data_IF_632921392390
#
_entry.id   IF_632921392390
#
_cell.length_a   1.000
_cell.length_b   1.000
_cell.length_c   1.000
_cell.angle_alpha   90.00
_cell.angle_beta   90.00
_cell.angle_gamma   90.00
#
_symmetry.space_group_name_H-M   'P 1'
#
loop_
_entity.id
_entity.type
_entity.pdbx_description
1 polymer ?
#
# COMPACT_ATOMS: atom_id res chain seq x y z
N UNK A 1 26.43 20.33 8.09
CA UNK A 1 25.47 20.75 8.86
C UNK A 1 24.28 20.87 8.30
N UNK A 2 23.54 19.83 9.18
CA UNK A 2 22.16 19.93 8.69
C UNK A 2 21.58 20.70 9.79
N UNK A 3 20.53 21.24 8.81
CA UNK A 3 19.16 22.38 9.80
C UNK A 3 17.88 21.30 9.34
N UNK A 4 17.09 20.66 10.60
CA UNK A 4 15.93 20.47 10.73
C UNK A 4 14.81 21.61 9.88
N UNK A 5 13.86 21.57 8.86
CA UNK A 5 12.73 22.80 8.84
C UNK A 5 11.79 21.84 9.25
N UNK A 6 11.29 20.79 9.71
CA UNK A 6 9.87 20.40 9.63
C UNK A 6 10.24 18.94 10.03
N UNK A 7 9.38 18.58 11.42
CA UNK A 7 9.15 17.15 11.67
C UNK A 7 7.93 16.49 10.62
N UNK A 8 8.33 15.18 10.36
CA UNK A 8 7.26 15.17 9.16
C UNK A 8 6.94 13.78 9.63
N UNK A 9 6.69 12.77 10.49
CA UNK A 9 6.67 12.12 11.81
C UNK A 9 7.14 12.05 12.99
N UNK A 10 5.77 11.51 13.73
CA UNK A 10 6.46 10.82 15.43
C UNK A 10 7.66 10.14 14.94
N UNK A 11 8.09 8.99 14.01
CA UNK A 11 9.20 8.42 14.07
C UNK A 11 9.83 9.14 13.50
N UNK A 12 10.58 10.22 14.29
CA UNK A 12 11.86 10.80 13.97
C UNK A 12 12.38 10.92 12.25
N UNK A 13 11.44 11.13 11.27
CA UNK A 13 12.21 11.82 10.10
C UNK A 13 11.13 12.92 9.76
N UNK A 14 12.51 13.78 9.49
CA UNK A 14 12.68 15.24 9.33
C UNK A 14 12.60 15.56 8.14
N UNK A 15 12.12 16.71 7.96
CA UNK A 15 12.49 17.24 6.56
C UNK A 15 13.76 18.06 6.68
N UNK A 16 14.74 18.28 6.19
CA UNK A 16 15.91 19.08 6.84
C UNK A 16 16.93 19.63 5.77
N UNK A 17 17.30 20.52 5.42
CA UNK A 17 17.92 21.26 4.49
C UNK A 17 20.46 20.89 4.80
N UNK A 18 20.56 20.46 4.29
CA UNK A 18 22.27 20.82 3.90
C UNK A 18 22.34 21.10 3.73
N UNK A 19 23.27 22.26 4.54
CA UNK A 19 23.68 23.80 4.14
C UNK A 19 24.45 23.57 4.11
N UNK A 20 25.83 22.78 3.37
CA UNK A 20 26.62 22.67 2.36
C UNK A 20 26.33 22.76 1.16
N UNK A 21 25.49 21.51 1.06
CA UNK A 21 25.00 21.25 -0.56
C UNK A 21 24.03 22.19 -0.95
N UNK A 22 23.42 22.92 0.10
CA UNK A 22 21.91 23.83 0.00
C UNK A 22 20.92 22.71 -0.53
N UNK A 23 20.52 21.86 -0.52
CA UNK A 23 19.64 21.17 -0.72
C UNK A 23 18.65 20.28 0.13
N UNK A 24 17.28 20.26 -0.27
CA UNK A 24 16.52 19.74 0.74
C UNK A 24 16.49 18.10 1.07
N UNK A 25 16.78 17.65 1.95
CA UNK A 25 16.67 16.32 2.22
C UNK A 25 15.90 15.73 2.85
N UNK A 26 15.84 14.24 3.39
CA UNK A 26 14.98 13.73 4.60
C UNK A 26 16.31 12.82 5.30
N UNK A 27 15.90 13.04 6.44
CA UNK A 27 16.50 12.57 7.65
C UNK A 27 16.14 11.78 8.73
N UNK A 28 16.53 10.68 8.99
CA UNK A 28 15.98 9.50 9.59
C UNK A 28 16.64 9.29 10.86
N UNK A 29 16.62 9.43 11.46
CA UNK A 29 17.16 9.35 12.93
C UNK A 29 17.10 8.36 14.22
N UNK A 30 17.52 7.34 14.19
CA UNK A 30 17.83 6.27 15.58
C UNK A 30 18.44 6.59 16.51
N UNK A 31 17.47 6.50 17.79
CA UNK A 31 18.70 6.30 19.02
C UNK A 31 18.98 4.85 19.09
N UNK A 32 20.23 4.84 19.67
CA UNK A 32 20.83 3.31 20.33
C UNK A 32 19.80 3.06 21.34
N UNK A 33 19.82 1.58 21.07
CA UNK A 33 19.37 0.74 22.47
C UNK A 33 20.16 -0.74 22.41
N UNK A 34 19.44 -1.47 23.24
CA UNK A 34 19.79 -2.83 23.87
C UNK A 34 19.96 -3.67 22.57
N UNK A 35 19.12 -3.27 21.41
CA UNK A 35 18.93 -4.79 20.61
C UNK A 35 19.99 -3.72 19.24
N UNK A 36 20.76 -3.17 19.17
CA UNK A 36 21.38 -2.42 18.24
C UNK A 36 23.02 -2.78 18.33
N UNK A 37 23.53 -3.43 17.68
CA UNK A 37 25.00 -4.47 17.77
C UNK A 37 26.20 -3.17 17.84
N UNK A 38 26.99 -3.20 18.31
CA UNK A 38 28.46 -2.28 18.27
C UNK A 38 28.61 -2.16 17.00
N UNK A 39 28.88 -3.00 16.34
CA UNK A 39 29.26 -2.95 14.96
C UNK A 39 28.28 -2.22 13.62
N UNK A 40 27.14 -1.66 14.23
CA UNK A 40 25.85 -1.12 13.83
C UNK A 40 26.10 -0.42 12.32
N UNK A 41 27.05 0.73 13.08
CA UNK A 41 27.42 2.10 12.18
C UNK A 41 28.57 1.31 10.49
N UNK A 42 28.91 0.15 11.07
CA UNK A 42 29.98 -0.08 10.03
C UNK A 42 28.87 -1.12 9.22
N UNK A 43 28.72 -1.98 9.50
CA UNK A 43 27.60 -2.12 8.87
C UNK A 43 26.28 -1.43 7.73
N UNK A 44 25.95 -0.32 8.87
CA UNK A 44 24.93 0.39 8.05
C UNK A 44 25.63 0.85 6.59
N UNK A 45 26.90 2.20 6.96
CA UNK A 45 27.75 2.74 5.69
C UNK A 45 27.96 1.16 4.33
N UNK A 46 28.11 -0.11 5.01
CA UNK A 46 28.49 -1.25 3.85
C UNK A 46 27.11 -1.23 3.13
N UNK A 47 26.19 -1.38 3.86
CA UNK A 47 25.03 -1.73 2.99
C UNK A 47 24.13 -0.46 2.44
N UNK A 48 24.49 0.85 3.03
CA UNK A 48 24.25 1.86 2.56
C UNK A 48 24.88 1.46 1.05
N UNK A 49 25.66 1.73 0.78
CA UNK A 49 26.26 1.45 -0.67
C UNK A 49 25.47 -0.30 -1.42
N UNK A 50 25.34 -1.02 -0.94
CA UNK A 50 24.38 -1.67 -1.52
C UNK A 50 23.12 -0.93 -2.24
N UNK A 51 22.53 -0.26 -1.28
CA UNK A 51 21.06 0.46 -1.53
C UNK A 51 21.24 1.20 -2.49
N UNK A 52 22.44 1.59 -2.59
CA UNK A 52 22.45 2.56 -3.80
C UNK A 52 22.56 1.98 -5.17
N UNK A 53 23.04 0.61 -5.14
CA UNK A 53 23.36 0.19 -6.42
C UNK A 53 21.69 -0.42 -6.94
N UNK A 54 20.86 -0.32 -5.97
CA UNK A 54 19.40 -0.89 -6.21
C UNK A 54 18.38 0.02 -6.99
N UNK A 55 18.39 -0.52 -8.29
CA UNK A 55 17.97 0.41 -9.22
C UNK A 55 16.37 0.51 -9.57
N UNK A 56 15.84 0.75 -7.92
CA UNK A 56 14.41 0.46 -8.38
C UNK A 56 13.47 1.78 -7.75
N UNK A 57 12.27 2.87 -8.69
CA UNK A 57 11.72 3.36 -8.29
C UNK A 57 11.06 3.54 -6.85
N UNK A 58 10.78 2.29 -6.73
CA UNK A 58 10.11 2.21 -5.02
C UNK A 58 10.46 2.30 -3.53
N UNK A 59 11.89 2.08 -3.59
CA UNK A 59 13.27 2.40 -2.55
C UNK A 59 13.81 4.07 -2.60
N UNK A 60 13.41 4.69 -1.37
CA UNK A 60 14.46 5.80 -1.15
C UNK A 60 15.83 5.94 -1.35
N UNK A 61 16.39 6.10 -1.79
CA UNK A 61 18.11 6.62 -2.04
C UNK A 61 18.41 7.24 -0.93
N UNK A 62 19.21 6.61 -0.46
CA UNK A 62 20.26 6.80 0.71
C UNK A 62 21.56 7.37 0.51
N UNK A 63 21.71 8.64 0.30
CA UNK A 63 22.55 9.62 0.28
C UNK A 63 24.04 9.24 0.93
N UNK A 64 23.71 9.79 2.72
CA UNK A 64 24.64 9.13 3.48
C UNK A 64 23.73 8.73 4.96
N UNK A 65 24.98 7.83 5.75
CA UNK A 65 24.72 7.68 6.74
C UNK A 65 25.87 8.18 8.16
N UNK A 66 25.13 8.05 9.08
CA UNK A 66 26.25 8.29 10.49
C UNK A 66 25.94 8.20 11.63
N UNK A 67 26.67 9.35 12.90
CA UNK A 67 26.85 9.09 14.08
C UNK A 67 27.06 10.35 15.09
N UNK A 68 25.91 10.33 15.88
CA UNK A 68 25.87 11.71 16.51
C UNK A 68 26.23 11.69 17.62
N UNK A 69 26.89 11.67 18.41
CA UNK A 69 27.43 11.73 20.56
C UNK A 69 26.90 12.40 20.67
N UNK A 70 25.39 12.43 21.88
CA UNK A 70 25.13 13.30 22.46
C UNK A 70 24.90 13.32 24.08
N UNK A 71 24.76 14.00 24.66
CA UNK A 71 24.64 14.15 26.25
C UNK A 71 23.55 12.24 26.67
N UNK A 72 22.33 12.99 26.02
CA UNK A 72 21.38 12.15 26.27
C UNK A 72 21.41 10.48 25.44
N UNK A 73 22.72 9.96 24.61
CA UNK A 73 22.99 8.97 24.04
C UNK A 73 23.57 8.97 22.87
N UNK A 74 23.51 7.65 21.84
CA UNK A 74 24.54 7.32 20.70
C UNK A 74 22.86 7.99 19.62
N UNK A 75 23.36 8.55 18.78
CA UNK A 75 21.88 8.75 17.52
C UNK A 75 22.78 8.59 16.38
N UNK A 76 22.27 7.55 16.19
CA UNK A 76 22.39 7.59 14.35
C UNK A 76 21.52 7.89 13.49
N UNK A 77 22.19 8.03 12.29
CA UNK A 77 21.24 8.95 11.25
C UNK A 77 21.39 8.55 9.70
N UNK A 78 20.11 8.47 8.76
CA UNK A 78 19.96 8.32 7.96
C UNK A 78 20.23 9.79 6.55
N UNK A 79 20.51 10.28 5.98
CA UNK A 79 20.34 10.55 5.03
C UNK A 79 19.76 10.35 3.47
N UNK A 80 18.31 10.62 2.96
CA UNK A 80 17.91 10.52 2.03
C UNK A 80 17.42 11.47 0.95
N UNK A 81 17.18 11.00 -0.54
CA UNK A 81 17.03 12.55 -1.24
C UNK A 81 15.61 12.43 -0.52
N UNK A 82 15.36 13.99 -1.18
CA UNK A 82 13.95 14.31 -1.01
C UNK A 82 12.86 14.16 -1.24
N UNK A 83 11.71 13.23 -1.03
CA UNK A 83 11.01 12.77 -2.00
C UNK A 83 9.56 13.91 -1.55
N UNK A 84 8.76 14.12 -1.79
CA UNK A 84 7.19 14.97 -1.67
C UNK A 84 6.28 13.24 -1.31
N UNK A 85 5.90 13.11 -0.16
CA UNK A 85 5.07 12.57 0.86
C UNK A 85 4.50 12.60 1.36
N UNK A 86 3.36 12.16 1.72
CA UNK A 86 3.44 11.23 3.54
C UNK A 86 3.49 9.94 3.77
N UNK A 87 3.72 9.42 5.17
CA UNK A 87 3.77 8.26 5.40
C UNK A 87 2.06 7.28 5.20
N UNK A 88 2.28 6.30 4.97
CA UNK A 88 0.97 5.97 4.90
C UNK A 88 0.73 5.28 6.16
N UNK A 89 0.89 5.11 7.81
CA UNK A 89 0.37 5.88 8.55
C UNK A 89 -0.45 6.61 8.56
N UNK A 90 -0.17 8.01 8.50
CA UNK A 90 -0.87 9.47 8.26
C UNK A 90 -1.92 9.19 6.94
N UNK A 91 -2.20 8.07 6.13
CA UNK A 91 -2.98 7.86 5.25
C UNK A 91 -3.96 7.24 5.68
N UNK A 92 -3.43 6.08 6.37
CA UNK A 92 -4.34 5.02 7.12
C UNK A 92 -4.95 5.76 8.38
N UNK A 93 -4.67 6.67 8.87
CA UNK A 93 -4.81 7.35 9.95
C UNK A 93 -6.48 8.55 9.48
N UNK A 94 -5.94 8.86 8.43
CA UNK A 94 -6.87 10.30 8.33
C UNK A 94 -7.52 9.70 6.99
N UNK A 95 -7.61 8.67 6.11
CA UNK A 95 -8.55 8.49 4.99
C UNK A 95 -8.95 7.10 4.58
N UNK A 96 -9.84 6.85 4.14
CA UNK A 96 -10.41 5.43 3.69
C UNK A 96 -9.56 5.59 2.32
N UNK A 97 -8.82 4.61 2.18
CA UNK A 97 -7.99 3.89 0.72
C UNK A 97 -8.68 3.39 0.06
N UNK A 98 -9.32 3.29 -1.78
CA UNK A 98 -10.27 2.86 -2.07
C UNK A 98 -9.82 1.46 -2.73
N UNK A 99 -10.16 0.65 -2.92
CA UNK A 99 -9.26 -0.84 -3.48
C UNK A 99 -8.19 -0.72 -4.09
N UNK A 100 -8.73 0.28 -5.26
CA UNK A 100 -7.32 0.28 -6.26
C UNK A 100 -6.23 1.03 -5.89
N UNK A 101 -5.95 2.00 -4.71
CA UNK A 101 -4.98 2.39 -4.39
C UNK A 101 -4.46 1.77 -3.65
N UNK A 102 -5.36 0.62 -2.54
CA UNK A 102 -4.64 -0.43 -1.76
C UNK A 102 -3.89 -1.61 -2.55
N UNK A 103 -4.43 -1.63 -3.75
CA UNK A 103 -3.68 -2.64 -3.95
C UNK A 103 -2.46 -2.21 -5.30
N UNK A 104 -2.43 -0.96 -6.10
CA UNK A 104 -1.16 -0.20 -6.64
C UNK A 104 -0.52 -0.18 -5.43
N UNK A 105 -0.89 0.03 -4.10
CA UNK A 105 0.60 0.64 -3.30
C UNK A 105 0.91 -0.92 -3.04
N UNK A 106 0.43 -1.69 -2.36
CA UNK A 106 0.80 -2.96 -2.41
C UNK A 106 1.75 -3.36 -3.41
N UNK A 107 1.35 -3.70 -4.85
CA UNK A 107 1.89 -4.00 -5.74
C UNK A 107 3.53 -3.29 -5.60
N UNK A 108 3.48 -1.88 -5.38
CA UNK A 108 4.59 -1.08 -5.92
C UNK A 108 5.51 -1.46 -4.53
N UNK A 109 5.41 -1.54 -2.78
CA UNK A 109 5.47 -2.37 -2.48
C UNK A 109 6.84 -3.60 -2.66
N UNK A 110 5.68 -4.21 -3.30
CA UNK A 110 6.27 -5.97 -3.24
C UNK A 110 7.22 -5.56 -4.34
N UNK A 111 7.55 -4.98 -5.63
CA UNK A 111 8.19 -4.63 -6.67
C UNK A 111 9.45 -3.98 -5.83
N UNK A 112 9.23 -2.89 -4.76
CA UNK A 112 10.50 -2.66 -3.82
C UNK A 112 11.49 -3.63 -3.52
N UNK A 113 10.05 -4.65 -2.63
CA UNK A 113 11.00 -5.75 -1.77
C UNK A 113 11.44 -6.95 -2.74
N UNK A 114 11.08 -6.57 -3.77
CA UNK A 114 11.70 -7.63 -5.24
C UNK A 114 13.13 -7.04 -5.46
N UNK A 115 12.71 -6.12 -5.64
CA UNK A 115 14.34 -5.58 -6.20
C UNK A 115 15.56 -5.58 -4.91
N UNK A 116 15.10 -5.09 -4.30
CA UNK A 116 16.06 -5.25 -2.84
C UNK A 116 16.22 -6.70 -2.40
N UNK A 117 15.56 -8.00 -2.44
CA UNK A 117 15.84 -9.58 -2.39
C UNK A 117 17.06 -9.88 -3.53
N UNK A 118 16.87 -9.14 -4.87
CA UNK A 118 17.83 -9.52 -5.96
C UNK A 118 19.34 -8.86 -5.42
N UNK A 119 19.66 -8.44 -4.37
CA UNK A 119 20.41 -7.82 -4.36
C UNK A 119 20.90 -7.95 -2.90
N UNK A 120 20.48 -9.86 -1.89
CA UNK A 120 20.36 -10.30 -0.98
C UNK A 120 19.83 -9.61 0.26
N UNK A 121 19.02 -8.52 -0.03
CA UNK A 121 18.18 -7.25 1.19
C UNK A 121 16.47 -8.11 1.18
N UNK A 122 16.20 -8.40 2.25
CA UNK A 122 15.19 -8.30 2.74
C UNK A 122 14.68 -6.82 3.85
N UNK A 123 13.75 -6.56 4.11
CA UNK A 123 13.54 -5.05 4.64
C UNK A 123 13.82 -5.04 6.23
N UNK A 124 12.67 -5.95 6.69
CA UNK A 124 13.04 -6.26 8.12
C UNK A 124 12.19 -5.79 8.99
N UNK A 125 11.86 -4.46 8.77
CA UNK A 125 11.15 -3.54 9.86
C UNK A 125 9.95 -2.81 8.99
N UNK A 126 9.27 -3.70 8.00
CA UNK A 126 8.26 -3.00 7.35
C UNK A 126 7.51 -3.09 7.53
N UNK A 127 6.50 -1.24 7.64
CA UNK A 127 5.57 -0.81 8.50
C UNK A 127 5.34 0.48 7.86
N UNK A 128 4.13 0.66 8.16
CA UNK A 128 3.47 2.24 7.57
C UNK A 128 3.95 3.57 7.10
N UNK A 129 4.93 3.67 8.35
CA UNK A 129 5.74 4.54 8.64
C UNK A 129 6.80 4.62 7.89
N UNK A 130 7.41 3.85 7.15
CA UNK A 130 8.77 3.05 6.80
C UNK A 130 8.33 3.71 5.27
N UNK A 131 6.86 3.83 5.05
CA UNK A 131 6.49 3.75 3.43
C UNK A 131 5.81 5.15 3.22
N UNK A 132 6.55 6.54 2.51
CA UNK A 132 5.86 7.37 1.69
C UNK A 132 5.09 6.91 0.75
N UNK A 133 4.22 7.69 0.85
CA UNK A 133 3.20 7.91 -0.45
C UNK A 133 2.79 9.36 -0.53
N UNK A 134 3.13 9.29 -2.15
CA UNK A 134 2.36 10.71 -3.05
C UNK A 134 1.41 10.77 -3.11
N UNK A 135 0.51 11.71 -3.63
CA UNK A 135 -0.56 12.23 -3.83
C UNK A 135 -1.02 11.76 -5.19
N UNK A 136 -0.28 11.06 -5.75
CA UNK A 136 -0.82 9.90 -6.89
C UNK A 136 -0.83 8.47 -6.55
N UNK A 137 -0.67 8.45 -5.41
CA UNK A 137 0.24 6.96 -4.81
C UNK A 137 1.25 5.90 -5.32
N UNK A 138 1.91 6.97 -5.71
CA UNK A 138 3.37 6.89 -5.60
C UNK A 138 4.22 6.21 -4.75
N UNK A 139 4.41 5.24 -4.22
CA UNK A 139 5.56 4.61 -3.10
C UNK A 139 6.92 4.75 -3.09
N UNK A 140 7.74 5.02 -1.99
CA UNK A 140 8.91 5.09 -1.72
C UNK A 140 9.01 4.60 -0.07
N UNK A 141 10.01 3.34 -0.60
CA UNK A 141 10.10 2.37 0.72
C UNK A 141 11.46 2.91 1.79
N UNK A 142 11.32 3.51 2.39
CA UNK A 142 12.80 4.08 3.58
C UNK A 142 12.97 2.53 4.39
N UNK A 143 14.37 2.40 5.13
CA UNK A 143 15.05 1.79 5.85
C UNK A 143 15.84 0.40 5.61
N UNK A 144 15.76 0.23 3.99
CA UNK A 144 16.13 -0.98 3.85
C UNK A 144 17.69 -0.66 4.23
N UNK A 145 18.48 -1.73 4.74
CA UNK A 145 20.06 -2.54 4.92
C UNK A 145 19.76 -2.30 6.78
N UNK A 146 18.86 -1.38 6.97
CA UNK A 146 18.94 -1.55 8.77
C UNK A 146 18.40 -2.86 9.59
N UNK A 147 18.47 -3.46 9.13
CA UNK A 147 17.91 -5.05 10.07
C UNK A 147 19.25 -5.61 9.74
N UNK A 148 19.50 -5.95 8.32
CA UNK A 148 21.29 -6.43 7.84
C UNK A 148 22.03 -5.46 8.55
N UNK A 149 22.30 -4.42 8.29
CA UNK A 149 23.66 -3.90 9.22
C UNK A 149 22.95 -4.28 10.67
N UNK A 150 21.95 -4.78 11.49
CA UNK A 150 22.17 -5.48 12.71
C UNK A 150 22.30 -6.61 12.70
N UNK A 151 23.04 -7.23 11.69
CA UNK A 151 22.90 -9.16 11.48
C UNK A 151 21.22 -9.57 11.48
N UNK A 152 20.94 -9.24 11.34
CA UNK A 152 19.02 -9.96 10.76
C UNK A 152 18.41 -9.54 11.90
N UNK A 153 18.89 -8.57 12.92
CA UNK A 153 18.49 -8.25 14.07
C UNK A 153 17.05 -7.22 14.27
N UNK A 154 15.60 -7.02 13.92
CA UNK A 154 15.14 -6.06 13.96
C UNK A 154 15.23 -4.96 15.32
N UNK A 155 15.28 -3.72 14.98
CA UNK A 155 16.24 -2.61 16.34
C UNK A 155 15.40 -2.21 17.39
N UNK A 156 13.90 -2.99 16.79
CA UNK A 156 12.70 -2.49 17.91
C UNK A 156 12.82 -0.92 18.02
N UNK A 157 12.83 -0.12 16.90
CA UNK A 157 12.48 1.12 17.42
C UNK A 157 10.84 1.65 17.02
N UNK A 158 10.41 2.59 17.75
CA UNK A 158 9.36 2.83 17.81
C UNK A 158 8.35 1.96 18.34
N UNK A 159 6.97 1.88 17.74
CA UNK A 159 6.28 1.31 17.65
C UNK A 159 5.67 0.00 17.17
N UNK A 160 6.99 -0.29 16.81
CA UNK A 160 7.04 -1.39 15.14
C UNK A 160 6.47 -2.61 15.68
N UNK A 161 6.93 -3.28 17.12
CA UNK A 161 6.95 -4.79 17.70
C UNK A 161 5.62 -5.19 17.03
N UNK A 162 4.55 -4.22 16.55
CA UNK A 162 2.85 -4.85 16.39
C UNK A 162 2.97 -5.30 14.93
N UNK A 163 3.83 -4.63 14.06
CA UNK A 163 3.95 -5.15 12.97
C UNK A 163 5.38 -6.58 12.38
N UNK A 164 5.68 -7.14 13.65
CA UNK A 164 6.97 -7.87 13.93
C UNK A 164 6.19 -9.33 12.98
N UNK A 165 6.92 -10.34 12.47
CA UNK A 165 6.39 -11.58 12.44
C UNK A 165 6.95 -12.38 13.62
N UNK A 166 6.19 -13.71 13.62
CA UNK A 166 6.40 -14.66 14.51
C UNK A 166 8.01 -15.02 14.96
N UNK A 167 8.73 -14.98 14.01
CA UNK A 167 10.15 -15.70 13.88
C UNK A 167 11.06 -14.10 14.50
N UNK A 168 10.86 -13.04 13.88
CA UNK A 168 11.14 -12.08 14.79
C UNK A 168 11.11 -11.61 16.49
N UNK A 169 9.75 -12.24 16.44
CA UNK A 169 9.55 -11.94 18.06
C UNK A 169 10.15 -13.25 18.99
N UNK A 170 9.82 -14.50 18.74
CA UNK A 170 10.55 -15.67 18.86
C UNK A 170 11.66 -15.96 18.83
N UNK A 171 12.55 -15.51 18.08
CA UNK A 171 13.79 -15.94 17.97
C UNK A 171 14.97 -14.72 17.22
N UNK A 172 14.48 -13.37 17.24
CA UNK A 172 15.12 -12.41 16.72
C UNK A 172 15.43 -12.59 15.31
N UNK A 173 15.07 -13.71 14.59
CA UNK A 173 15.69 -13.91 13.04
C UNK A 173 14.25 -12.95 11.66
N UNK A 174 14.83 -12.44 10.62
CA UNK A 174 14.55 -11.77 9.67
C UNK A 174 14.68 -12.78 8.59
N UNK A 175 14.11 -12.51 7.75
CA UNK A 175 13.95 -13.11 6.22
C UNK A 175 13.13 -12.49 5.25
N UNK A 176 12.74 -12.96 4.35
CA UNK A 176 11.22 -12.63 3.42
C UNK A 176 10.35 -13.00 4.06
N UNK A 177 10.19 -13.79 4.68
CA UNK A 177 8.51 -14.41 5.25
C UNK A 177 7.87 -13.22 6.34
N UNK A 178 8.82 -12.57 6.58
CA UNK A 178 8.67 -11.18 7.66
C UNK A 178 8.36 -10.05 6.93
N UNK A 179 8.80 -10.01 5.91
CA UNK A 179 8.51 -8.70 4.75
C UNK A 179 7.18 -9.14 4.23
N UNK A 180 6.41 -10.55 4.30
CA UNK A 180 5.34 -11.05 3.54
C UNK A 180 4.07 -11.04 4.86
N UNK A 181 4.17 -11.16 6.02
CA UNK A 181 3.72 -10.96 6.96
C UNK A 181 3.61 -9.22 7.38
N UNK A 182 4.31 -8.75 7.35
CA UNK A 182 4.38 -7.09 7.93
C UNK A 182 3.40 -6.35 6.79
N UNK A 183 4.00 -6.87 5.50
CA UNK A 183 2.62 -6.75 4.41
C UNK A 183 1.31 -7.30 4.87
N UNK A 184 1.18 -8.53 4.87
CA UNK A 184 -0.38 -8.78 5.47
C UNK A 184 -0.82 -7.87 6.33
N UNK A 185 -0.41 -7.46 7.09
CA UNK A 185 -0.56 -7.07 8.68
C UNK A 185 -0.78 -5.39 8.19
N UNK A 186 -0.41 -4.79 7.14
CA UNK A 186 -0.52 -3.15 6.35
C UNK A 186 -1.63 -3.46 5.55
N UNK A 187 -1.90 -4.60 4.87
CA UNK A 187 -3.20 -4.59 3.73
C UNK A 187 -4.32 -4.74 4.55
N UNK A 188 -4.54 -5.37 5.94
CA UNK A 188 -5.28 -5.49 6.80
C UNK A 188 -5.62 -4.11 7.56
N UNK A 189 -4.74 -3.61 7.95
CA UNK A 189 -5.01 -1.74 8.28
C UNK A 189 -5.10 -0.57 7.47
N UNK A 190 -4.96 -1.02 6.12
CA UNK A 190 -5.65 0.08 5.16
C UNK A 190 -6.85 -0.82 5.08
N UNK A 191 -7.29 -1.33 4.74
CA UNK A 191 -9.38 -1.95 4.75
C UNK A 191 -9.49 -1.58 6.28
N UNK A 192 -9.25 -2.10 7.24
CA UNK A 192 -9.87 -2.26 8.74
C UNK A 192 -9.81 -1.24 9.35
N UNK A 193 -8.64 -0.42 9.53
CA UNK A 193 -8.40 0.64 10.11
C UNK A 193 -7.70 0.24 11.94
N UNK A 194 -7.27 -1.32 11.39
CA UNK A 194 -6.62 -1.50 12.99
C UNK A 194 -6.09 -3.05 12.57
N UNK A 195 -5.08 -3.22 13.59
CA UNK A 195 -4.62 -4.48 13.72
C UNK A 195 -5.22 -6.04 13.31
N UNK A 196 -5.01 -6.73 12.75
CA UNK A 196 -6.07 -8.19 12.73
C UNK A 196 -5.44 -8.98 14.39
N UNK A 197 -4.61 -8.70 14.99
CA UNK A 197 -4.08 -9.02 16.14
C UNK A 197 -4.39 -8.72 17.72
N UNK A 198 -4.55 -7.42 17.20
CA UNK A 198 -4.58 -6.07 18.33
C UNK A 198 -2.96 -5.57 18.48
N UNK A 199 -3.03 -4.44 19.45
CA UNK A 199 -1.50 -4.43 19.57
C UNK A 199 -1.03 -4.75 21.02
N UNK A 200 0.28 -4.42 21.17
CA UNK A 200 0.74 -4.58 22.53
C UNK A 200 1.87 -4.15 22.09
N UNK A 201 3.16 -3.84 23.41
CA UNK A 201 4.36 -3.15 23.56
C UNK A 201 5.83 -4.62 23.98
N UNK A 202 4.45 -5.11 24.45
CA UNK A 202 5.19 -6.54 24.96
C UNK A 202 5.71 -7.77 24.05
N UNK A 203 6.24 -8.24 23.42
CA UNK A 203 6.39 -9.48 22.68
C UNK A 203 5.88 -10.65 22.86
N UNK A 204 6.05 -11.23 24.05
CA UNK A 204 5.40 -12.19 24.75
C UNK A 204 4.04 -12.31 24.22
N UNK A 205 3.23 -10.70 24.97
CA UNK A 205 1.71 -11.05 24.64
C UNK A 205 1.58 -10.89 23.28
N UNK A 206 2.47 -9.77 22.38
CA UNK A 206 2.19 -10.20 21.01
C UNK A 206 1.82 -11.22 20.94
N UNK A 207 2.78 -12.17 20.57
CA UNK A 207 2.90 -13.54 20.22
C UNK A 207 1.58 -14.18 20.90
N UNK A 208 1.31 -14.18 21.65
CA UNK A 208 0.20 -14.94 22.24
C UNK A 208 -1.19 -14.60 22.10
N UNK A 209 -1.28 -12.83 21.10
CA UNK A 209 -2.39 -12.50 19.98
C UNK A 209 -2.06 -13.01 18.48
N UNK A 210 -0.89 -13.29 18.20
CA UNK A 210 -0.84 -13.82 17.35
C UNK A 210 -1.42 -15.39 16.64
N UNK A 211 -0.87 -16.08 18.48
CA UNK A 211 -1.61 -17.58 18.66
C UNK A 211 -2.53 -17.79 18.99
N UNK A 212 -3.58 -17.01 19.02
CA UNK A 212 -4.82 -16.98 19.17
C UNK A 212 -5.28 -16.74 18.07
N UNK A 213 -4.87 -16.29 16.75
CA UNK A 213 -5.37 -15.77 15.24
C UNK A 213 -6.52 -14.93 15.20
N UNK A 214 -6.96 -15.12 14.13
CA UNK A 214 -7.91 -13.75 13.33
C UNK A 214 -9.12 -14.52 13.08
N UNK A 215 -10.09 -14.12 13.99
CA UNK A 215 -11.69 -14.50 13.07
C UNK A 215 -11.89 -13.77 11.83
N UNK A 216 -11.64 -14.47 10.71
CA UNK A 216 -12.11 -13.60 9.13
C UNK A 216 -13.39 -13.70 9.03
N UNK A 217 -14.26 -14.66 9.98
CA UNK A 217 -15.53 -15.41 9.68
C UNK A 217 -16.59 -13.65 10.29
N UNK A 218 -15.94 -12.94 11.10
CA UNK A 218 -16.63 -11.57 11.52
C UNK A 218 -16.05 -10.32 10.84
N UNK A 219 -15.05 -10.94 10.20
CA UNK A 219 -15.29 -9.46 8.90
C UNK A 219 -15.77 -9.61 7.54
N UNK A 220 -16.42 -10.87 7.50
CA UNK A 220 -17.27 -11.03 6.19
C UNK A 220 -18.59 -9.84 5.97
N UNK A 221 -18.47 -9.46 4.94
CA UNK A 221 -19.14 -7.91 4.33
C UNK A 221 -19.12 -6.55 4.76
N UNK A 222 -17.72 -6.82 5.49
CA UNK A 222 -17.18 -5.19 6.12
C UNK A 222 -16.57 -4.93 4.69
N UNK A 223 -16.70 -3.48 4.46
CA UNK A 223 -15.92 -3.14 3.30
C UNK A 223 -14.38 -3.69 2.44
N UNK A 224 -14.59 -5.16 2.55
CA UNK A 224 -13.35 -5.59 1.85
C UNK A 224 -13.68 -6.70 0.33
N UNK A 225 -12.90 -6.44 -0.63
CA UNK A 225 -12.55 -7.28 -1.14
C UNK A 225 -12.63 -8.90 -1.05
N UNK A 226 -13.32 -9.55 -1.19
CA UNK A 226 -13.04 -11.64 -0.71
C UNK A 226 -11.95 -12.01 -1.43
N UNK A 227 -11.52 -11.39 -2.37
CA UNK A 227 -10.42 -11.62 -2.93
C UNK A 227 -8.95 -11.39 -2.02
N UNK A 228 -8.98 -9.82 -1.90
CA UNK A 228 -8.02 -9.25 -0.77
C UNK A 228 -7.56 -9.76 0.39
N UNK A 229 -9.02 -10.36 1.31
CA UNK A 229 -9.18 -10.89 1.88
C UNK A 229 -8.17 -12.29 2.10
N UNK A 230 -8.10 -12.88 1.04
CA UNK A 230 -8.06 -14.14 0.68
C UNK A 230 -6.12 -13.90 0.72
N UNK A 231 -6.02 -13.10 -0.39
CA UNK A 231 -4.18 -12.44 -0.39
C UNK A 231 -3.67 -12.68 1.19
N UNK A 232 -4.44 -11.59 2.01
CA UNK A 232 -4.14 -11.53 3.25
C UNK A 232 -3.84 -12.08 4.29
N UNK A 233 -4.87 -13.45 4.57
CA UNK A 233 -5.03 -14.49 4.88
C UNK A 233 -3.76 -15.75 4.73
N UNK A 234 -3.22 -15.43 3.51
CA UNK A 234 -2.37 -15.93 2.79
C UNK A 234 -1.06 -15.26 3.20
N UNK A 235 -0.94 -14.31 3.38
CA UNK A 235 0.19 -13.58 3.58
C UNK A 235 0.53 -13.73 5.41
N UNK A 236 -0.26 -13.60 6.06
CA UNK A 236 -0.48 -14.46 7.48
C UNK A 236 -0.07 -15.21 7.81
N UNK A 237 -0.69 -16.38 7.17
CA UNK A 237 -0.54 -17.91 7.21
C UNK A 237 0.68 -18.12 7.47
N UNK A 238 0.96 -19.31 8.43
CA UNK A 238 2.13 -20.23 8.73
C UNK A 238 2.79 -21.18 8.17
N UNK A 239 1.50 -21.66 7.42
CA UNK A 239 1.72 -22.92 6.41
C UNK A 239 1.55 -22.99 5.40
N UNK A 240 0.51 -22.10 4.81
CA UNK A 240 0.20 -22.00 3.33
C UNK A 240 0.56 -20.66 3.11
N UNK A 241 1.94 -20.51 2.89
CA UNK A 241 2.50 -18.65 2.09
C UNK A 241 3.06 -18.67 0.47
N UNK A 242 3.51 -17.24 0.80
CA UNK A 242 4.05 -17.33 -0.89
C UNK A 242 5.40 -17.97 -0.45
N UNK A 243 5.69 -17.95 -1.98
CA UNK A 243 7.32 -18.62 -1.66
C UNK A 243 7.75 -17.14 -2.57
N UNK A 244 7.34 -16.42 -3.47
CA UNK A 244 7.88 -15.36 -4.25
C UNK A 244 6.94 -14.24 -4.30
N UNK A 245 7.90 -12.82 -3.88
CA UNK A 245 6.32 -11.64 -4.42
C UNK A 245 6.02 -11.56 -5.57
N UNK A 246 6.49 -11.90 -6.29
CA UNK A 246 5.93 -12.05 -7.97
C UNK A 246 4.32 -12.75 -8.07
N UNK A 247 4.22 -13.47 -6.80
CA UNK A 247 2.99 -14.55 -6.69
C UNK A 247 1.99 -13.74 -6.56
N UNK A 248 2.37 -12.97 -5.19
CA UNK A 248 1.24 -11.75 -4.78
C UNK A 248 0.91 -10.80 -5.54
N UNK A 249 1.55 -10.33 -6.31
CA UNK A 249 1.75 -9.39 -7.59
C UNK A 249 0.45 -10.18 -8.65
N UNK A 250 0.74 -11.16 -8.71
CA UNK A 250 -0.38 -12.03 -9.48
C UNK A 250 -1.30 -11.87 -9.26
N UNK A 251 -1.56 -12.36 -8.14
CA UNK A 251 -3.02 -12.77 -7.49
C UNK A 251 -3.61 -11.02 -7.04
N UNK A 252 -3.02 -10.72 -6.93
CA UNK A 252 -3.06 -8.31 -6.64
C UNK A 252 -3.97 -8.28 -7.95
N UNK A 253 -3.09 -8.52 -9.15
CA UNK A 253 -2.97 -8.31 -10.36
C UNK A 253 -4.65 -8.84 -10.82
N UNK A 254 -5.04 -10.40 -10.31
CA UNK A 254 -6.34 -10.41 -11.09
C UNK A 254 -7.51 -9.77 -10.22
N UNK A 255 -7.35 -9.47 -9.34
CA UNK A 255 -8.62 -8.54 -9.01
C UNK A 255 -9.19 -7.08 -9.65
N UNK A 256 -7.81 -6.93 -10.20
CA UNK A 256 -7.80 -5.45 -11.00
C UNK A 256 -8.33 -5.76 -12.47
N UNK A 257 -7.83 -7.19 -13.26
CA UNK A 257 -8.67 -7.73 -14.46
C UNK A 257 -9.82 -8.04 -13.90
N UNK A 258 -10.38 -8.60 -13.19
CA UNK A 258 -11.82 -8.92 -13.16
C UNK A 258 -12.38 -7.32 -12.91
N UNK A 259 -12.44 -6.52 -11.93
CA UNK A 259 -13.10 -5.60 -12.05
C UNK A 259 -13.02 -5.04 -13.41
N UNK A 260 -12.25 -5.08 -14.02
CA UNK A 260 -12.26 -3.96 -15.58
C UNK A 260 -12.85 -4.67 -16.86
N UNK A 261 -12.89 -6.41 -16.65
CA UNK A 261 -13.98 -7.01 -17.34
C UNK A 261 -15.40 -7.03 -16.90
N UNK A 262 -15.64 -6.95 -15.70
CA UNK A 262 -17.17 -6.56 -14.73
C UNK A 262 -17.18 -4.57 -15.64
N UNK A 263 -16.67 -4.26 -15.09
CA UNK A 263 -16.93 -2.76 -16.01
C UNK A 263 -17.07 -2.53 -17.26
N UNK A 264 -16.59 -3.11 -18.02
CA UNK A 264 -16.15 -3.14 -19.52
C UNK A 264 -17.88 -4.13 -20.13
N UNK A 265 -18.06 -4.82 -19.27
CA UNK A 265 -19.17 -5.54 -19.47
C UNK A 265 -20.72 -4.78 -19.03
N UNK A 266 -20.81 -4.00 -18.11
CA UNK A 266 -22.06 -3.05 -17.84
C UNK A 266 -22.09 -1.56 -18.62
N UNK A 267 -21.15 -1.52 -19.21
CA UNK A 267 -20.82 -0.12 -20.15
C UNK A 267 -21.55 -0.77 -21.28
N UNK A 268 -21.02 -2.46 -21.72
CA UNK A 268 -22.21 -2.71 -23.12
C UNK A 268 -23.28 -2.84 -23.14
N UNK A 269 -23.68 -3.11 -21.80
CA UNK A 269 -25.35 -3.91 -21.08
C UNK A 269 -26.16 -2.52 -21.58
N UNK A 270 -25.55 -1.33 -20.90
CA UNK A 270 -25.78 -0.09 -20.75
C UNK A 270 -25.73 0.75 -22.59
N UNK A 271 -24.87 0.56 -23.12
CA UNK A 271 -25.33 1.05 -24.36
C UNK A 271 -26.19 0.20 -25.26
N UNK A 272 -26.58 -0.88 -25.23
CA UNK A 272 -27.36 -1.93 -25.40
C UNK A 272 -28.88 -1.48 -25.04
N UNK A 273 -28.77 -1.05 -23.74
CA UNK A 273 -30.18 -0.88 -23.47
C UNK A 273 -30.75 0.79 -23.76
N UNK A 274 -29.61 1.53 -24.09
CA UNK A 274 -29.86 2.53 -24.51
C UNK A 274 -30.18 2.56 -26.11
N UNK A 275 -29.70 1.70 -27.21
CA UNK A 275 -29.82 1.38 -28.50
C UNK A 275 -31.43 1.11 -28.15
N UNK A 276 -31.88 -0.16 -27.75
CA UNK A 276 -32.95 -0.72 -27.34
C UNK A 276 -34.12 0.21 -27.06
N UNK A 277 -34.10 1.41 -25.72
CA UNK A 277 -34.94 2.09 -26.08
C UNK A 277 -35.15 3.50 -27.01
N UNK A 278 -34.10 3.92 -27.55
CA UNK A 278 -34.24 4.79 -28.52
C UNK A 278 -34.84 4.57 -29.79
N UNK A 279 -34.72 2.95 -30.39
CA UNK A 279 -35.36 2.07 -31.39
C UNK A 279 -37.02 2.25 -30.88
N UNK A 280 -37.13 2.02 -29.24
CA UNK A 280 -38.51 1.79 -28.79
C UNK A 280 -39.48 3.53 -29.23
N UNK A 281 -38.63 3.83 -28.89
CA UNK A 281 -39.08 5.43 -28.47
C UNK A 281 -39.67 6.15 -30.09
N UNK A 282 -38.64 5.48 -30.90
CA UNK A 282 -38.32 5.73 -32.45
C UNK A 282 -39.75 5.52 -33.37
N UNK A 283 -39.71 3.91 -33.24
CA UNK A 283 -41.01 3.50 -33.40
C UNK A 283 -42.16 3.73 -32.81
N UNK A 284 -42.64 4.13 -31.69
CA UNK A 284 -43.79 4.83 -31.32
C UNK A 284 -43.98 5.40 -31.56
N UNK A 285 -43.25 7.00 -31.83
CA UNK A 285 -43.00 8.24 -32.80
C UNK A 285 -44.04 7.58 -34.28
N UNK A 286 -43.27 6.80 -34.81
CA UNK A 286 -43.18 6.76 -36.09
C UNK A 286 -45.07 6.23 -36.01
N UNK A 287 -45.35 5.28 -35.29
CA UNK A 287 -46.59 4.83 -35.67
C UNK A 287 -47.27 5.84 -34.75
N UNK A 288 -47.45 6.54 -33.78
CA UNK A 288 -47.98 7.98 -33.43
C UNK A 288 -48.33 8.64 -34.96
N UNK A 289 -47.31 9.37 -35.59
CA UNK A 289 -47.57 9.94 -37.12
C UNK A 289 -48.22 8.84 -38.35
N UNK A 290 -47.96 7.81 -38.29
CA UNK A 290 -49.20 7.18 -39.15
C UNK A 290 -50.17 7.07 -38.56
N UNK A 291 -50.76 7.34 -37.77
CA UNK A 291 -52.24 7.11 -36.73
C UNK A 291 -52.95 8.45 -37.15
N UNK A 292 -52.31 9.33 -36.61
CA UNK A 292 -52.35 10.91 -37.01
C UNK A 292 -52.46 10.95 -38.53
N UNK A 293 -52.11 10.68 -39.54
CA UNK A 293 -52.17 10.78 -40.96
C UNK A 293 -53.24 9.84 -41.54
N UNK A 294 -53.47 8.88 -41.16
CA UNK A 294 -54.97 7.75 -41.05
C UNK A 294 -56.29 8.59 -41.14
N UNK A 295 -56.13 9.03 -39.72
CA UNK A 295 -57.09 9.71 -39.45
C UNK A 295 -57.23 11.32 -40.29
N UNK A 296 -56.25 12.16 -40.63
CA UNK A 296 -56.42 13.34 -41.39
C UNK A 296 -57.37 12.65 -42.74
N UNK A 297 -56.84 11.84 -43.60
CA UNK A 297 -57.22 11.09 -44.54
C UNK A 297 -58.88 10.65 -44.57
N UNK A 298 -59.01 10.58 -43.26
CA UNK A 298 -60.12 9.78 -43.12
C UNK A 298 -61.36 10.91 -43.10
N UNK A 299 -60.92 12.05 -42.12
CA UNK A 299 -61.47 13.55 -42.14
C UNK A 299 -61.89 13.94 -43.63
N UNK A 300 -60.31 14.21 -44.86
CA UNK A 300 -60.71 14.79 -45.78
C UNK A 300 -61.66 13.83 -46.63
N UNK A 301 -61.67 12.67 -46.26
CA UNK A 301 -62.52 11.55 -47.59
C UNK A 301 -63.96 11.89 -46.89
N UNK A 302 -64.25 12.19 -45.80
CA UNK A 302 -65.71 12.40 -45.18
C UNK A 302 -65.96 13.45 -45.31
N UNK A 303 -65.75 14.70 -45.08
CA UNK A 303 -65.69 16.41 -46.23
C UNK A 303 -65.73 16.52 -47.57
N UNK A 304 -65.03 15.10 -48.51
CA UNK A 304 -65.16 15.19 -49.72
C UNK A 304 -66.81 15.05 -50.19
N UNK A 305 -67.48 13.71 -49.50
CA UNK A 305 -68.28 13.37 -49.58
C UNK A 305 -69.97 14.29 -49.30
N UNK A 306 -69.39 15.08 -47.88
CA UNK A 306 -70.15 15.97 -47.97
C UNK A 306 -70.54 17.46 -48.63
N UNK A 307 -70.16 17.40 -49.51
CA UNK A 307 -69.76 18.49 -50.89
C UNK A 307 -70.57 17.81 -51.88
N UNK A 308 -70.73 16.99 -52.34
CA UNK A 308 -71.41 16.30 -53.51
C UNK A 308 -72.92 16.11 -53.06
#
# INVERSE_FOLDING_TARGET
IINIEDNIEFNKLYKARDLYENKTILLKVINHNNHICEDFLANLIDESTIIREINSPYILNMIDVGVDYREDGIWYYMIYEYEKGISLNNIIEGNYLHLEAIISIATQILKGLEAAKEHGMYHGDLNPSNILVDKWYNVKILNFGVTKANHGVNIRSGNNIKYLSPHQLCINYTDTESDFFALGLILFECIFKKLPFGESYDEEQMLKFIDKGINFNALKGINGNEELIEIIKKLLNRTEKYSEFREVILDLSSIMYEKAEIKESLLIEDEQNYKYETKTKVTKNRNKLLLISAIIIIILSALTTLII
#
